data_IF_420790936651
#
_entry.id   IF_420790936651
#
_cell.length_a   1.000
_cell.length_b   1.000
_cell.length_c   1.000
_cell.angle_alpha   90.00
_cell.angle_beta   90.00
_cell.angle_gamma   90.00
#
_symmetry.space_group_name_H-M   'P 1'
#
loop_
_entity.id
_entity.type
_entity.pdbx_description
1 polymer ?
#
# COMPACT_ATOMS: atom_id res chain seq x y z
N UNK A 1 8.39 -22.72 -58.51
CA UNK A 1 9.05 -23.47 -57.07
C UNK A 1 9.52 -22.55 -56.76
N UNK A 2 9.34 -21.69 -55.75
CA UNK A 2 10.23 -21.03 -54.80
C UNK A 2 9.44 -19.39 -54.20
N UNK A 3 7.91 -19.48 -54.33
CA UNK A 3 7.30 -18.53 -53.13
C UNK A 3 6.52 -19.35 -51.97
N UNK A 4 6.31 -20.67 -52.07
CA UNK A 4 5.99 -21.11 -50.93
C UNK A 4 7.14 -21.60 -50.04
N UNK A 5 8.12 -21.79 -50.26
CA UNK A 5 9.39 -21.90 -49.49
C UNK A 5 9.55 -21.15 -48.08
N UNK A 6 9.49 -19.82 -49.53
CA UNK A 6 9.92 -18.26 -48.57
C UNK A 6 9.13 -18.07 -47.32
N UNK A 7 7.87 -18.48 -47.57
CA UNK A 7 6.56 -18.09 -46.77
C UNK A 7 6.67 -18.80 -45.18
N UNK A 8 6.99 -20.58 -45.75
CA UNK A 8 7.18 -21.32 -44.49
C UNK A 8 8.37 -21.23 -43.67
N UNK A 9 9.70 -20.62 -44.11
CA UNK A 9 10.46 -19.87 -43.40
C UNK A 9 10.48 -18.94 -42.22
N UNK A 10 9.61 -17.93 -43.17
CA UNK A 10 9.23 -16.84 -42.35
C UNK A 10 8.31 -16.59 -41.24
N UNK A 11 7.48 -17.65 -41.05
CA UNK A 11 6.77 -18.44 -40.27
C UNK A 11 7.44 -19.16 -39.23
N UNK A 12 8.16 -20.13 -39.04
CA UNK A 12 9.18 -20.52 -38.60
C UNK A 12 9.90 -19.69 -37.47
N UNK A 13 10.61 -18.41 -38.16
CA UNK A 13 11.39 -17.73 -37.97
C UNK A 13 10.23 -16.74 -37.15
N UNK A 14 9.14 -16.11 -36.99
CA UNK A 14 8.31 -15.60 -36.42
C UNK A 14 7.94 -15.78 -34.85
N UNK A 15 7.66 -18.00 -35.60
CA UNK A 15 7.17 -18.77 -34.57
C UNK A 15 8.60 -18.85 -33.20
N UNK A 16 9.73 -18.84 -33.36
CA UNK A 16 10.95 -18.85 -33.16
C UNK A 16 11.06 -17.73 -32.26
N UNK A 17 10.62 -16.59 -32.64
CA UNK A 17 11.11 -15.11 -31.73
C UNK A 17 9.76 -15.21 -30.83
N UNK A 18 9.04 -15.35 -31.24
CA UNK A 18 7.99 -15.43 -30.40
C UNK A 18 8.10 -16.63 -29.04
N UNK A 19 8.70 -17.38 -29.38
CA UNK A 19 9.08 -18.86 -28.64
C UNK A 19 10.00 -18.49 -27.75
N UNK A 20 11.45 -17.24 -27.96
CA UNK A 20 12.08 -16.59 -27.43
C UNK A 20 11.83 -15.89 -26.50
N UNK A 21 10.94 -14.46 -27.17
CA UNK A 21 10.57 -13.43 -26.21
C UNK A 21 9.17 -14.31 -24.97
N UNK A 22 8.55 -15.16 -25.21
CA UNK A 22 7.79 -15.92 -24.42
C UNK A 22 8.52 -16.86 -22.98
N UNK A 23 9.80 -17.25 -23.57
CA UNK A 23 11.25 -18.08 -22.79
C UNK A 23 11.50 -16.66 -22.03
N UNK A 24 11.74 -15.49 -22.34
CA UNK A 24 12.91 -14.30 -21.67
C UNK A 24 11.57 -13.71 -20.61
N UNK A 25 9.96 -13.64 -21.07
CA UNK A 25 9.43 -13.51 -20.43
C UNK A 25 8.90 -14.23 -19.67
N UNK A 26 8.96 -15.78 -19.60
CA UNK A 26 8.75 -16.49 -18.04
C UNK A 26 10.10 -16.28 -17.33
N UNK A 27 11.40 -16.18 -17.72
CA UNK A 27 12.44 -15.66 -16.83
C UNK A 27 12.45 -14.43 -16.10
N UNK A 28 11.72 -13.59 -17.01
CA UNK A 28 11.75 -12.66 -16.29
C UNK A 28 10.92 -12.41 -15.10
N UNK A 29 9.66 -13.16 -15.32
CA UNK A 29 8.66 -13.49 -14.39
C UNK A 29 9.07 -14.52 -12.80
N UNK A 30 10.19 -15.29 -13.13
CA UNK A 30 10.62 -15.91 -12.36
C UNK A 30 10.87 -15.04 -11.20
N UNK A 31 10.83 -15.44 -9.83
CA UNK A 31 11.66 -14.34 -8.92
C UNK A 31 12.69 -15.12 -8.60
N UNK A 32 13.90 -14.46 -8.36
CA UNK A 32 15.03 -14.46 -8.32
C UNK A 32 15.41 -15.76 -6.93
N UNK A 33 16.59 -15.87 -7.13
CA UNK A 33 16.90 -17.05 -6.09
C UNK A 33 16.98 -16.54 -4.25
N UNK A 34 17.22 -14.98 -4.58
CA UNK A 34 17.78 -14.34 -3.38
C UNK A 34 16.03 -13.86 -2.91
N UNK A 35 14.96 -13.71 -4.08
CA UNK A 35 13.62 -13.44 -3.47
C UNK A 35 12.91 -14.29 -3.38
N UNK A 36 12.90 -16.00 -3.49
CA UNK A 36 12.57 -16.62 -3.40
C UNK A 36 12.59 -17.44 -2.01
N UNK A 37 14.44 -16.66 -1.17
CA UNK A 37 14.80 -17.02 0.09
C UNK A 37 14.25 -15.91 1.31
N UNK A 38 13.80 -15.01 0.62
CA UNK A 38 13.38 -13.86 1.04
C UNK A 38 11.64 -14.03 1.79
N UNK A 39 11.00 -14.45 0.56
CA UNK A 39 9.53 -15.17 0.48
C UNK A 39 9.67 -16.19 1.32
N UNK A 40 10.29 -17.55 1.53
CA UNK A 40 10.40 -18.30 2.23
C UNK A 40 10.61 -18.10 4.16
N UNK A 41 11.43 -17.30 4.40
CA UNK A 41 12.04 -16.76 5.28
C UNK A 41 10.53 -15.94 5.83
N UNK A 42 10.05 -15.01 5.07
CA UNK A 42 8.71 -14.35 5.93
C UNK A 42 7.61 -15.01 6.14
N UNK A 43 7.30 -16.19 4.70
CA UNK A 43 6.33 -17.08 4.97
C UNK A 43 6.34 -17.86 6.20
N UNK A 44 7.32 -18.06 6.64
CA UNK A 44 7.72 -19.39 7.60
C UNK A 44 7.71 -18.30 9.04
N UNK A 45 7.88 -17.11 9.19
CA UNK A 45 7.98 -16.14 10.21
C UNK A 45 6.52 -15.95 10.60
N UNK A 46 6.01 -15.16 9.84
CA UNK A 46 4.43 -15.21 9.44
C UNK A 46 3.60 -16.37 9.80
N UNK A 47 3.85 -17.63 9.78
CA UNK A 47 3.29 -18.39 9.54
C UNK A 47 3.25 -18.84 11.29
N UNK A 48 4.36 -18.56 11.93
CA UNK A 48 4.52 -19.04 13.05
C UNK A 48 3.94 -18.08 14.13
N UNK A 49 3.55 -16.85 13.52
CA UNK A 49 3.57 -15.44 14.78
C UNK A 49 2.10 -14.46 14.52
N UNK A 50 1.15 -15.23 12.86
CA UNK A 50 0.20 -14.84 12.48
C UNK A 50 -1.06 -15.91 12.27
N UNK A 51 -2.32 -15.56 12.90
CA UNK A 51 -3.14 -16.13 12.59
C UNK A 51 -4.33 -15.77 12.77
N UNK A 52 -5.67 -15.99 13.06
CA UNK A 52 -6.79 -15.03 13.31
C UNK A 52 -6.69 -14.71 14.89
N UNK A 53 -6.53 -15.15 15.85
CA UNK A 53 -6.46 -15.31 17.03
C UNK A 53 -5.09 -14.10 17.69
N UNK A 54 -4.17 -14.62 17.33
CA UNK A 54 -3.24 -13.67 17.00
C UNK A 54 -2.93 -12.47 17.06
N UNK A 55 -3.43 -11.76 15.14
CA UNK A 55 -4.29 -11.16 14.15
C UNK A 55 -5.10 -10.07 15.37
N UNK A 56 -5.86 -10.90 16.08
CA UNK A 56 -6.91 -10.36 16.78
C UNK A 56 -6.24 -9.62 18.29
N UNK A 57 -5.68 -10.28 18.69
CA UNK A 57 -4.87 -9.84 19.82
C UNK A 57 -3.50 -8.69 19.56
N UNK A 58 -2.92 -8.67 18.42
CA UNK A 58 -2.47 -7.70 18.47
C UNK A 58 -3.02 -7.10 17.91
N UNK A 59 -4.10 -6.77 16.98
CA UNK A 59 -5.01 -5.33 16.85
C UNK A 59 -5.67 -4.84 17.78
N UNK A 60 -5.50 -5.57 19.18
CA UNK A 60 -5.75 -4.73 20.99
C UNK A 60 -4.85 -4.46 21.46
N UNK A 61 -3.30 -4.26 20.90
CA UNK A 61 -2.52 -3.80 21.70
C UNK A 61 -2.28 -1.71 21.64
N UNK A 62 -1.85 -1.06 21.91
CA UNK A 62 -1.97 0.06 22.00
C UNK A 62 -1.50 0.50 20.66
N UNK A 63 -0.28 -0.17 19.86
CA UNK A 63 0.40 0.24 18.89
C UNK A 63 -0.62 -0.28 17.45
N UNK A 64 -1.52 -1.37 17.43
CA UNK A 64 -2.63 -2.35 16.99
C UNK A 64 -1.33 -3.37 15.82
N UNK A 65 -0.51 -3.23 16.23
CA UNK A 65 -0.11 -4.30 15.55
C UNK A 65 1.37 -5.13 16.73
N UNK A 66 1.61 -6.15 16.61
CA UNK A 66 2.59 -7.26 17.80
C UNK A 66 3.73 -6.54 17.15
N UNK A 67 4.78 -5.99 18.71
CA UNK A 67 6.22 -4.99 18.66
C UNK A 67 6.80 -6.05 18.05
N UNK A 68 7.05 -6.99 18.72
CA UNK A 68 8.14 -7.86 18.74
C UNK A 68 7.96 -8.70 17.31
N UNK A 69 7.10 -8.87 16.66
CA UNK A 69 6.98 -9.24 15.30
C UNK A 69 7.79 -8.17 14.49
N UNK A 70 7.08 -6.63 14.89
CA UNK A 70 7.70 -5.84 13.94
C UNK A 70 9.12 -5.63 14.04
N UNK A 71 9.77 -5.95 15.11
CA UNK A 71 11.34 -6.23 15.36
C UNK A 71 12.02 -6.52 14.58
N UNK A 72 11.25 -8.23 14.86
CA UNK A 72 11.68 -9.35 14.33
C UNK A 72 11.46 -9.01 12.49
N UNK A 73 10.72 -8.18 11.97
CA UNK A 73 10.65 -8.34 10.83
C UNK A 73 11.66 -7.19 9.94
N UNK A 74 11.83 -6.09 10.83
CA UNK A 74 12.35 -5.04 10.34
C UNK A 74 13.85 -5.07 10.26
N UNK A 75 13.99 -4.86 11.90
CA UNK A 75 15.77 -5.56 12.27
C UNK A 75 16.40 -6.65 11.66
N UNK A 76 15.18 -7.68 12.20
CA UNK A 76 15.93 -8.84 11.87
C UNK A 76 15.70 -9.43 10.23
N UNK A 77 14.67 -8.86 9.79
CA UNK A 77 14.75 -9.43 8.05
C UNK A 77 15.62 -8.04 7.13
N UNK A 78 15.41 -6.73 7.53
CA UNK A 78 15.30 -5.53 7.30
C UNK A 78 14.19 -5.17 6.18
N UNK A 79 13.00 -5.68 6.77
CA UNK A 79 11.42 -6.01 6.06
C UNK A 79 11.38 -4.05 5.18
N UNK A 80 11.26 -3.64 6.13
CA UNK A 80 10.92 -1.82 6.15
C UNK A 80 11.90 -1.30 4.92
N UNK A 81 13.51 -1.44 5.07
CA UNK A 81 14.09 -1.06 4.20
C UNK A 81 14.61 -1.68 2.98
N UNK A 82 13.72 -2.86 2.48
CA UNK A 82 14.19 -3.46 1.24
C UNK A 82 14.59 -2.74 -0.09
N UNK A 83 13.59 -1.43 -0.15
CA UNK A 83 13.70 -0.59 -1.05
C UNK A 83 14.62 0.34 -1.47
N UNK A 84 14.87 0.63 0.12
CA UNK A 84 15.80 1.46 0.33
C UNK A 84 16.96 1.45 -0.15
N UNK A 85 18.14 2.59 0.21
CA UNK A 85 19.20 2.94 -1.03
C UNK A 85 20.42 2.54 0.75
N UNK A 86 21.38 1.43 0.48
CA UNK A 86 22.18 1.31 1.38
C UNK A 86 22.98 1.81 2.11
N UNK A 87 23.24 2.88 1.50
CA UNK A 87 23.44 4.21 2.29
C UNK A 87 23.01 4.44 3.61
N UNK A 88 21.59 4.15 3.65
CA UNK A 88 20.58 4.49 4.25
C UNK A 88 20.44 3.43 5.67
N UNK A 89 20.98 2.01 5.13
CA UNK A 89 20.94 1.00 6.02
C UNK A 89 19.63 0.02 4.99
N UNK A 90 19.60 0.65 3.87
CA UNK A 90 18.24 -0.44 3.03
C UNK A 90 19.06 -1.49 2.12
N UNK A 91 18.32 -2.55 1.59
CA UNK A 91 18.75 -3.35 1.10
C UNK A 91 18.67 -2.84 -0.33
N UNK A 92 18.38 -2.05 -0.53
CA UNK A 92 18.82 -1.92 -2.34
C UNK A 92 18.10 -2.56 -3.14
N UNK A 93 17.14 -3.53 -2.52
CA UNK A 93 16.39 -4.55 -3.81
C UNK A 93 15.15 -4.16 -4.45
N UNK A 94 15.07 -3.06 -4.57
CA UNK A 94 13.96 -2.65 -5.25
C UNK A 94 12.74 -2.42 -4.77
N UNK A 95 11.93 -2.00 -5.91
CA UNK A 95 10.10 -2.52 -5.59
C UNK A 95 9.77 -3.68 -5.72
N UNK A 96 10.60 -5.01 -6.51
CA UNK A 96 9.97 -6.51 -6.47
C UNK A 96 10.04 -7.03 -5.29
N UNK A 97 11.36 -6.79 -4.47
CA UNK A 97 11.49 -7.34 -3.39
C UNK A 97 10.54 -6.71 -2.10
N UNK A 98 10.29 -5.46 -2.56
CA UNK A 98 9.14 -5.00 -0.99
C UNK A 98 7.68 -5.52 -1.45
N UNK A 99 7.63 -5.73 -2.69
CA UNK A 99 5.81 -6.11 -3.41
C UNK A 99 5.88 -7.07 -2.54
N UNK A 100 7.19 -8.65 -2.99
CA UNK A 100 7.03 -9.93 -2.42
C UNK A 100 6.77 -9.77 -0.99
N UNK A 101 7.49 -8.86 -0.12
CA UNK A 101 6.78 -8.79 1.44
C UNK A 101 5.61 -8.41 1.87
N UNK A 102 4.67 -7.24 0.68
CA UNK A 102 3.81 -6.79 0.88
C UNK A 102 2.76 -7.91 0.54
N UNK A 103 3.04 -8.92 -0.10
CA UNK A 103 2.11 -10.43 -0.56
C UNK A 103 2.00 -11.19 0.44
N UNK A 104 2.95 -11.43 1.11
CA UNK A 104 3.60 -12.37 2.40
C UNK A 104 2.84 -11.75 3.26
N UNK A 105 2.66 -10.29 3.37
CA UNK A 105 1.96 -9.59 5.06
C UNK A 105 0.44 -10.24 4.27
N UNK A 106 -0.04 -9.96 3.55
CA UNK A 106 -1.29 -9.78 2.67
C UNK A 106 -1.76 -10.99 3.08
N UNK A 107 -1.24 -12.39 2.22
CA UNK A 107 -1.75 -13.45 2.48
C UNK A 107 -1.85 -13.96 4.26
N UNK A 108 -1.25 -13.09 5.24
CA UNK A 108 -1.50 -13.67 6.60
C UNK A 108 -2.10 -12.45 7.29
N UNK A 109 -2.70 -11.33 6.32
CA UNK A 109 -3.45 -10.55 6.97
C UNK A 109 -2.70 -9.91 8.23
N UNK A 110 -1.49 -10.02 8.35
CA UNK A 110 -0.50 -9.67 9.23
C UNK A 110 -0.68 -8.25 9.74
N UNK A 111 -1.31 -7.68 11.17
CA UNK A 111 -1.05 -6.23 11.38
C UNK A 111 0.40 -5.80 11.38
N UNK A 112 0.36 -4.69 10.87
CA UNK A 112 1.97 -3.87 10.61
C UNK A 112 1.98 -2.50 10.16
N UNK A 113 3.21 -2.16 10.61
CA UNK A 113 3.31 -0.48 10.07
C UNK A 113 3.63 0.24 8.84
N UNK A 114 4.20 -1.63 8.47
CA UNK A 114 4.98 -1.86 6.89
C UNK A 114 4.49 -0.59 5.55
N UNK A 115 2.92 -0.79 5.39
CA UNK A 115 2.15 0.06 4.44
C UNK A 115 2.69 1.50 4.84
N UNK A 116 2.31 2.02 6.05
CA UNK A 116 2.61 3.67 6.40
C UNK A 116 4.26 3.82 6.44
N UNK A 117 5.16 3.28 6.96
CA UNK A 117 6.31 3.51 7.15
C UNK A 117 7.05 3.27 5.88
N UNK A 118 6.64 2.26 5.77
CA UNK A 118 8.18 2.23 4.42
C UNK A 118 7.34 1.98 2.83
N UNK A 119 6.27 2.03 2.69
CA UNK A 119 5.60 2.15 1.36
C UNK A 119 4.59 3.96 1.00
N UNK A 120 4.45 4.34 2.04
CA UNK A 120 3.87 5.90 2.31
C UNK A 120 4.66 6.94 3.00
N UNK A 121 5.54 6.93 4.14
CA UNK A 121 6.69 7.75 4.81
C UNK A 121 7.97 7.49 3.52
N UNK A 122 8.52 6.59 3.90
CA UNK A 122 10.09 6.54 3.85
C UNK A 122 10.60 7.24 2.59
N UNK A 123 9.65 6.97 1.26
CA UNK A 123 9.87 7.36 -0.09
C UNK A 123 9.71 8.67 -0.29
N UNK A 124 8.71 9.65 0.78
CA UNK A 124 8.69 10.66 0.62
C UNK A 124 10.01 11.76 1.25
N UNK A 125 10.54 11.29 2.52
CA UNK A 125 11.12 11.80 2.88
C UNK A 125 12.68 11.49 2.40
N UNK A 126 13.13 10.42 1.68
CA UNK A 126 13.70 10.20 0.47
C UNK A 126 14.14 11.35 -0.45
N UNK A 127 12.62 11.28 -1.00
CA UNK A 127 12.55 12.52 -2.18
C UNK A 127 12.82 14.00 -1.56
N UNK A 128 12.27 14.52 -0.27
CA UNK A 128 11.82 15.85 -0.46
C UNK A 128 12.79 16.35 0.51
N UNK A 129 13.30 15.35 1.80
CA UNK A 129 13.89 15.32 2.90
C UNK A 129 15.35 16.53 2.65
N UNK A 130 15.92 17.17 3.80
CA UNK A 130 17.28 17.62 3.65
C UNK A 130 18.38 16.04 3.76
N UNK A 131 19.81 16.53 3.27
CA UNK A 131 20.18 15.93 3.78
C UNK A 131 20.43 15.16 5.13
N UNK A 132 20.31 16.14 6.18
CA UNK A 132 20.18 16.06 7.19
C UNK A 132 18.87 15.25 8.21
N UNK A 133 17.71 15.53 7.66
CA UNK A 133 16.57 14.80 7.33
C UNK A 133 16.69 13.34 6.98
N UNK A 134 17.47 13.22 5.92
CA UNK A 134 17.63 11.69 5.33
C UNK A 134 18.52 10.75 6.09
N UNK A 135 19.29 11.64 6.33
CA UNK A 135 20.18 10.78 7.69
C UNK A 135 19.99 10.69 9.10
N UNK A 136 19.07 11.50 9.67
CA UNK A 136 18.43 10.94 10.97
C UNK A 136 17.37 9.90 10.59
N UNK A 137 16.32 10.43 9.93
CA UNK A 137 15.14 9.57 10.02
C UNK A 137 14.98 8.52 8.88
N UNK A 138 16.06 8.00 8.00
CA UNK A 138 16.01 7.11 7.25
C UNK A 138 16.52 5.55 7.48
N UNK A 139 17.24 5.65 7.98
CA UNK A 139 18.29 4.48 9.37
C UNK A 139 17.47 4.16 10.25
N UNK A 140 16.42 4.48 10.49
CA UNK A 140 15.48 4.77 11.97
C UNK A 140 14.22 3.99 11.99
N UNK A 141 13.91 4.84 10.31
CA UNK A 141 12.73 3.64 9.61
C UNK A 141 12.98 2.54 8.95
N UNK A 142 14.51 1.79 8.62
CA UNK A 142 14.90 0.82 8.18
C UNK A 142 14.86 -0.19 9.06
N UNK A 143 15.82 -0.01 10.19
CA UNK A 143 15.75 -0.82 11.38
C UNK A 143 14.27 -1.04 12.19
N UNK A 144 13.66 0.02 11.91
CA UNK A 144 11.75 -0.23 12.58
C UNK A 144 11.84 0.27 13.99
N UNK A 145 13.24 1.32 14.33
CA UNK A 145 12.87 1.32 15.70
C UNK A 145 11.92 3.10 15.37
N UNK A 146 11.57 4.00 14.25
CA UNK A 146 10.76 4.66 14.26
C UNK A 146 9.79 4.46 13.04
N UNK A 147 8.31 4.37 13.52
CA UNK A 147 7.17 4.04 12.84
C UNK A 147 6.77 5.35 12.21
N UNK A 148 6.22 5.58 11.04
CA UNK A 148 5.26 6.58 10.18
C UNK A 148 4.41 6.69 9.69
N UNK A 149 3.78 7.35 9.52
CA UNK A 149 2.15 7.81 8.81
C UNK A 149 1.86 8.81 7.81
N UNK A 150 1.42 8.87 7.20
CA UNK A 150 1.24 10.01 6.44
C UNK A 150 -0.58 10.66 6.20
N UNK A 151 -0.66 11.75 6.76
CA UNK A 151 -1.65 12.60 7.57
C UNK A 151 -2.30 13.69 6.20
N UNK A 152 -3.00 13.01 5.48
CA UNK A 152 -3.12 14.03 4.61
C UNK A 152 -4.94 14.60 4.68
N UNK A 153 -5.31 16.11 4.45
CA UNK A 153 -6.27 16.90 4.54
C UNK A 153 -7.43 15.90 4.29
N UNK A 154 -8.77 15.78 5.07
CA UNK A 154 -10.34 15.20 4.47
C UNK A 154 -10.40 13.61 4.41
N UNK A 155 -9.58 12.98 4.67
CA UNK A 155 -9.43 11.51 4.35
C UNK A 155 -9.85 11.36 2.88
N UNK A 156 -8.79 11.91 2.23
CA UNK A 156 -8.79 12.13 0.79
C UNK A 156 -7.16 11.33 0.69
N UNK A 157 -6.85 10.26 1.15
CA UNK A 157 -5.53 9.61 0.69
C UNK A 157 -5.20 9.07 -0.31
N UNK A 158 -6.00 8.46 -1.13
CA UNK A 158 -5.97 7.69 -2.57
C UNK A 158 -6.41 8.92 -3.52
N UNK A 159 -7.21 10.54 -3.38
CA UNK A 159 -6.20 11.54 -4.24
C UNK A 159 -5.20 12.18 -4.55
N UNK A 160 -4.46 11.99 -3.01
CA UNK A 160 -3.51 12.81 -2.42
C UNK A 160 -2.55 12.20 -3.04
N UNK A 161 -2.42 10.71 -2.97
CA UNK A 161 -1.67 9.81 -4.05
C UNK A 161 -2.08 9.91 -5.69
N UNK A 162 -2.48 10.73 -6.30
CA UNK A 162 -3.05 10.25 -7.45
C UNK A 162 -3.34 9.45 -8.19
N UNK A 163 -3.79 8.55 -7.09
CA UNK A 163 -4.99 6.90 -7.71
C UNK A 163 -5.87 6.80 -7.93
N UNK A 164 -6.78 8.24 -7.90
CA UNK A 164 -8.03 8.08 -8.27
C UNK A 164 -8.76 9.46 -8.63
N UNK A 165 -8.05 10.58 -8.95
CA UNK A 165 -8.05 11.74 -9.62
C UNK A 165 -6.43 12.17 -9.86
N UNK A 166 -6.64 13.47 -10.26
CA UNK A 166 -5.83 14.68 -9.94
C UNK A 166 -5.01 15.29 -8.81
N UNK A 167 -4.03 14.96 -8.02
CA UNK A 167 -3.85 15.81 -6.79
C UNK A 167 -3.36 17.35 -6.99
N UNK A 168 -3.32 17.52 -8.12
CA UNK A 168 -2.83 19.24 -8.60
C UNK A 168 -4.10 19.86 -8.85
N UNK A 169 -5.75 19.36 -9.16
CA UNK A 169 -6.95 19.95 -9.21
C UNK A 169 -7.02 20.19 -7.86
N UNK A 170 -7.76 21.39 -7.97
CA UNK A 170 -8.63 22.63 -7.09
C UNK A 170 -9.18 21.70 -5.64
N UNK A 171 -9.61 20.22 -6.01
CA UNK A 171 -10.52 19.85 -4.87
C UNK A 171 -9.69 18.98 -4.29
N UNK A 172 -8.66 18.90 -4.10
CA UNK A 172 -6.97 18.56 -3.10
C UNK A 172 -6.27 19.73 -2.92
N UNK A 173 -5.62 20.22 -4.16
CA UNK A 173 -4.97 21.11 -3.98
C UNK A 173 -5.49 22.24 -3.06
N UNK A 174 -6.86 22.78 -3.31
CA UNK A 174 -7.28 23.74 -2.76
C UNK A 174 -7.21 23.67 -1.63
N UNK A 175 -7.30 22.95 -0.29
CA UNK A 175 -7.70 22.91 0.97
C UNK A 175 -8.16 23.93 1.90
N UNK A 176 -8.06 25.04 1.30
CA UNK A 176 -8.15 26.77 1.87
C UNK A 176 -9.72 26.47 1.99
N UNK A 177 -11.02 26.11 1.59
CA UNK A 177 -12.50 25.98 1.80
C UNK A 177 -13.14 25.55 2.81
N UNK A 178 -12.61 23.99 3.20
CA UNK A 178 -13.70 24.16 4.44
C UNK A 178 -12.90 22.73 4.56
N UNK A 179 -11.87 22.49 5.87
CA UNK A 179 -11.55 21.34 6.19
C UNK A 179 -10.01 21.09 5.80
N UNK A 180 -9.10 21.88 5.20
CA UNK A 180 -7.69 21.20 4.85
C UNK A 180 -6.76 21.83 6.13
N UNK A 181 -5.76 21.13 6.13
CA UNK A 181 -4.59 21.30 7.61
C UNK A 181 -4.01 22.91 7.24
N UNK A 182 -3.81 23.98 7.95
CA UNK A 182 -3.26 25.12 7.67
C UNK A 182 -1.74 25.29 8.19
N UNK A 183 -0.82 25.44 7.81
CA UNK A 183 0.39 25.32 8.68
C UNK A 183 1.05 27.00 8.16
N UNK A 184 1.10 27.57 9.53
CA UNK A 184 1.21 28.79 10.05
C UNK A 184 3.06 28.98 10.38
N UNK A 185 3.78 29.76 9.37
CA UNK A 185 5.18 30.46 10.14
C UNK A 185 5.22 30.82 11.28
N UNK A 186 6.44 30.38 12.71
CA UNK A 186 6.51 31.41 13.86
C UNK A 186 7.28 32.17 13.70
N UNK A 187 7.45 33.15 13.54
CA UNK A 187 8.70 34.14 13.78
C UNK A 187 9.69 33.94 14.77
N UNK A 188 11.18 34.33 13.98
CA UNK A 188 12.28 33.64 15.05
C UNK A 188 12.13 35.05 16.24
N UNK A 189 11.65 34.98 17.18
CA UNK A 189 11.61 35.56 18.44
C UNK A 189 10.59 35.60 19.13
N UNK A 190 9.13 35.17 18.84
CA UNK A 190 8.11 34.78 19.30
C UNK A 190 7.88 33.50 20.46
N UNK A 191 9.47 32.91 20.67
CA UNK A 191 8.98 31.63 21.51
C UNK A 191 10.12 31.85 22.37
N UNK A 192 10.24 31.06 23.48
CA UNK A 192 11.26 30.17 24.86
C UNK A 192 12.75 30.84 24.10
N UNK A 193 13.48 31.51 23.42
CA UNK A 193 15.09 31.56 23.07
C UNK A 193 15.31 31.00 22.52
N UNK A 194 14.89 29.52 21.74
CA UNK A 194 15.66 28.77 21.00
C UNK A 194 15.69 29.64 19.42
N UNK A 195 16.22 30.16 18.94
CA UNK A 195 16.52 31.04 18.14
C UNK A 195 16.46 30.41 16.81
N UNK A 196 15.19 29.80 15.96
CA UNK A 196 14.83 29.15 14.52
C UNK A 196 13.41 29.34 14.58
N UNK A 197 13.32 29.80 13.68
CA UNK A 197 11.66 29.84 13.61
C UNK A 197 11.09 28.94 12.77
N UNK A 198 9.84 28.09 13.43
CA UNK A 198 9.62 26.93 13.59
C UNK A 198 7.90 27.21 12.99
N UNK A 199 6.88 26.25 12.36
CA UNK A 199 5.56 26.19 12.00
C UNK A 199 4.85 25.20 12.64
N UNK A 200 3.49 25.76 12.63
CA UNK A 200 2.59 25.29 13.70
C UNK A 200 1.35 25.13 12.72
N UNK A 201 0.83 23.88 12.77
CA UNK A 201 0.01 23.48 12.11
C UNK A 201 -1.67 23.46 12.86
N UNK A 202 -2.91 23.59 12.23
CA UNK A 202 -3.98 23.62 12.54
C UNK A 202 -5.18 22.96 11.63
N UNK A 203 -5.82 21.80 11.98
CA UNK A 203 -6.78 21.65 11.10
C UNK A 203 -7.19 19.92 11.93
N UNK A 204 -7.23 19.03 10.47
CA UNK A 204 -7.63 17.81 10.59
C UNK A 204 -7.51 16.62 9.61
N UNK A 205 -7.10 15.44 9.88
CA UNK A 205 -6.81 14.87 8.83
C UNK A 205 -7.42 13.67 9.68
N UNK A 206 -8.40 13.03 9.08
CA UNK A 206 -9.46 11.91 8.85
C UNK A 206 -8.70 10.46 8.34
N UNK A 207 -8.64 9.43 8.72
CA UNK A 207 -8.54 8.21 8.17
C UNK A 207 -7.00 7.91 7.62
N UNK A 208 -6.29 8.68 8.71
CA UNK A 208 -4.87 8.17 8.84
C UNK A 208 -4.23 6.89 9.30
N UNK A 209 -3.72 5.97 7.95
CA UNK A 209 -3.11 5.01 8.47
C UNK A 209 -2.01 4.79 9.25
N UNK A 210 -2.12 3.60 10.77
CA UNK A 210 -1.46 4.17 11.72
C UNK A 210 -1.16 5.17 12.70
N UNK A 211 -1.87 6.31 12.19
CA UNK A 211 -1.99 7.49 12.84
C UNK A 211 -1.91 7.43 14.46
N UNK A 212 -2.50 6.43 15.12
CA UNK A 212 -2.67 6.35 16.51
C UNK A 212 -1.42 6.43 17.31
N UNK A 213 -0.56 5.40 16.71
CA UNK A 213 0.57 5.27 17.44
C UNK A 213 1.65 5.39 16.55
N UNK A 214 2.23 5.84 15.45
CA UNK A 214 3.06 6.47 14.49
C UNK A 214 3.97 7.34 15.50
N UNK A 215 5.07 7.10 15.32
CA UNK A 215 6.84 8.25 16.53
C UNK A 215 6.60 9.34 15.84
N UNK A 216 6.16 9.36 14.51
CA UNK A 216 6.38 10.16 13.36
C UNK A 216 5.08 10.90 12.29
N UNK A 217 4.69 11.78 12.06
CA UNK A 217 3.46 12.25 11.39
C UNK A 217 4.16 13.37 10.21
N UNK A 218 4.20 12.98 9.25
CA UNK A 218 4.24 13.38 7.52
C UNK A 218 2.72 14.16 7.54
N UNK A 219 2.48 15.54 7.36
CA UNK A 219 1.36 15.95 7.90
C UNK A 219 1.46 16.99 6.23
N UNK A 220 0.33 16.71 5.04
CA UNK A 220 0.57 17.85 4.44
C UNK A 220 -0.48 18.95 4.68
N UNK A 221 0.02 19.52 4.33
CA UNK A 221 -0.76 21.33 5.32
C UNK A 221 -0.22 22.33 4.04
N UNK A 222 -1.26 23.12 4.12
CA UNK A 222 -1.39 24.56 3.49
C UNK A 222 -0.82 25.25 3.91
N UNK A 223 0.10 26.21 3.18
CA UNK A 223 0.65 27.77 3.36
C UNK A 223 0.26 28.68 2.73
N UNK A 224 0.08 30.18 3.20
CA UNK A 224 -0.35 31.44 2.32
C UNK A 224 -1.76 31.09 1.83
N UNK A 225 -1.57 32.97 1.73
CA UNK A 225 -3.48 32.98 1.50
C UNK A 225 -3.74 32.45 0.55
N UNK A 226 -5.52 32.33 -0.29
CA UNK A 226 -5.88 32.16 -1.18
C UNK A 226 -5.45 31.87 -2.70
N UNK A 227 -4.70 33.06 -3.21
CA UNK A 227 -4.20 32.80 -4.14
C UNK A 227 -2.61 32.57 -4.41
N UNK A 228 -2.27 32.04 -3.50
CA UNK A 228 -0.45 31.87 -3.37
C UNK A 228 -0.69 30.05 -2.19
N UNK A 229 -1.43 29.88 -2.10
CA UNK A 229 -1.53 28.45 -1.36
C UNK A 229 -0.70 27.22 -2.12
N UNK A 230 -0.43 26.97 -1.53
CA UNK A 230 1.01 25.61 -1.86
C UNK A 230 0.70 24.63 -0.56
N UNK A 231 0.77 23.51 -1.49
CA UNK A 231 1.02 22.06 -0.25
C UNK A 231 2.05 22.02 -0.18
N UNK A 232 2.79 21.76 1.45
CA UNK A 232 4.05 21.04 1.81
C UNK A 232 3.78 19.88 2.72
N UNK A 233 5.07 19.75 3.06
CA UNK A 233 4.91 18.24 4.04
C UNK A 233 5.72 18.79 5.08
N UNK A 234 4.99 18.61 6.60
CA UNK A 234 5.67 18.87 7.51
C UNK A 234 5.83 17.45 8.50
N UNK A 235 7.22 17.61 9.47
CA UNK A 235 7.37 16.75 10.27
C UNK A 235 6.62 17.01 11.75
N UNK A 236 5.58 16.38 12.08
CA UNK A 236 5.41 16.36 13.66
C UNK A 236 5.86 15.19 14.43
N UNK A 237 6.66 15.27 15.49
CA UNK A 237 7.33 14.12 16.01
C UNK A 237 6.19 13.47 17.35
N UNK A 238 6.19 12.63 17.35
CA UNK A 238 5.84 12.30 19.38
C UNK A 238 6.99 12.53 20.47
N UNK A 239 6.38 12.99 21.62
CA UNK A 239 7.09 13.08 22.34
C UNK A 239 6.51 12.61 23.78
N UNK A 240 7.84 11.87 24.12
CA UNK A 240 7.48 11.61 25.48
C UNK A 240 6.71 12.33 26.43
N UNK A 241 5.66 12.13 27.25
CA UNK A 241 4.05 13.10 27.51
C UNK A 241 3.35 13.60 27.20
N UNK A 242 3.57 13.38 25.51
CA UNK A 242 2.60 13.35 24.24
C UNK A 242 2.60 14.71 23.57
N UNK A 243 2.44 15.29 22.41
CA UNK A 243 2.78 16.12 21.66
C UNK A 243 2.33 17.85 21.91
N UNK A 244 2.34 18.65 22.71
CA UNK A 244 1.28 19.49 22.37
C UNK A 244 0.82 20.00 21.15
N UNK A 245 -0.65 20.40 21.20
CA UNK A 245 -1.81 20.51 20.15
C UNK A 245 -1.57 19.31 19.15
N UNK A 246 -1.23 18.04 19.44
CA UNK A 246 -1.44 16.98 18.25
C UNK A 246 -2.28 15.94 19.69
N UNK A 247 -3.71 15.50 18.96
CA UNK A 247 -4.99 14.76 19.60
C UNK A 247 -4.92 13.90 18.55
N UNK A 248 -4.83 12.40 18.81
CA UNK A 248 -5.07 11.22 17.77
C UNK A 248 -6.03 10.50 18.75
N UNK A 249 -7.18 10.44 17.69
CA UNK A 249 -8.20 9.47 18.11
C UNK A 249 -8.29 8.08 17.43
N UNK A 250 -7.81 6.64 18.14
CA UNK A 250 -7.98 5.64 17.00
C UNK A 250 -9.68 5.24 16.58
N UNK A 251 -9.90 4.95 14.87
CA UNK A 251 -11.20 4.71 14.98
C UNK A 251 -11.56 3.46 14.84
N UNK A 252 -12.76 3.37 15.14
CA UNK A 252 -13.04 1.56 14.84
C UNK A 252 -12.93 1.30 13.28
N UNK A 253 -12.40 0.54 12.59
CA UNK A 253 -11.83 0.52 11.36
C UNK A 253 -12.91 -0.75 10.94
N UNK A 254 -12.99 -1.15 9.83
CA UNK A 254 -14.23 -2.55 9.39
C UNK A 254 -12.96 -3.42 9.18
N UNK A 255 -11.86 -3.32 8.73
CA UNK A 255 -10.34 -4.19 9.23
C UNK A 255 -9.64 -4.07 10.08
N UNK A 256 -10.08 -4.46 11.29
CA UNK A 256 -9.01 -4.45 12.18
C UNK A 256 -7.21 -4.46 12.13
N UNK A 257 -7.12 -4.77 11.30
CA UNK A 257 -5.51 -5.65 10.91
C UNK A 257 -5.32 -4.06 10.12
N UNK A 258 -5.65 -3.01 9.88
CA UNK A 258 -5.68 -1.79 9.09
C UNK A 258 -6.33 -0.72 9.86
N UNK A 259 -5.54 -0.50 11.17
CA UNK A 259 -5.57 0.60 11.89
C UNK A 259 -5.97 1.24 11.19
N UNK A 260 -6.86 3.17 11.91
CA UNK A 260 -6.37 4.30 11.28
C UNK A 260 -7.01 5.05 12.04
N UNK A 261 -6.67 6.47 12.51
CA UNK A 261 -6.95 7.62 13.05
C UNK A 261 -7.49 8.93 12.59
N UNK A 262 -7.75 9.76 13.29
CA UNK A 262 -8.24 11.19 13.23
C UNK A 262 -7.31 11.61 14.22
N UNK A 263 -6.33 13.05 13.19
CA UNK A 263 -5.61 13.64 14.02
C UNK A 263 -6.23 14.65 13.33
N UNK A 264 -5.96 15.25 14.96
CA UNK A 264 -6.43 16.90 14.91
C UNK A 264 -4.84 17.41 15.00
N UNK A 265 -4.97 18.79 14.80
CA UNK A 265 -3.93 19.74 15.31
C UNK A 265 -4.22 21.03 15.72
N UNK A 266 -3.73 21.41 16.76
CA UNK A 266 -4.37 22.62 17.26
C UNK A 266 -2.63 23.13 17.89
N UNK A 267 -2.51 24.24 16.84
CA UNK A 267 -1.16 24.78 17.46
C UNK A 267 0.41 24.15 17.40
N UNK A 268 0.20 22.84 16.62
CA UNK A 268 0.78 21.24 16.78
C UNK A 268 2.17 22.19 16.44
N UNK A 269 3.28 21.69 16.95
CA UNK A 269 4.49 22.29 16.38
C UNK A 269 5.11 21.65 15.54
N UNK A 270 5.51 22.38 14.50
CA UNK A 270 5.95 20.86 12.93
C UNK A 270 7.46 21.85 12.53
N UNK A 271 7.96 20.78 11.55
CA UNK A 271 9.29 20.94 11.10
C UNK A 271 9.05 20.98 9.41
N UNK A 272 9.56 21.59 8.62
CA UNK A 272 9.29 21.61 7.67
C UNK A 272 10.17 20.31 6.65
N UNK A 273 9.57 19.58 6.08
CA UNK A 273 10.20 18.47 5.58
C UNK A 273 10.63 18.78 3.90
N UNK A 274 11.98 19.02 4.03
CA UNK A 274 13.41 19.34 3.13
C UNK A 274 13.29 20.88 3.62
N UNK A 275 13.27 21.62 2.07
CA UNK A 275 13.33 23.23 1.70
C UNK A 275 12.53 23.30 0.51
N UNK A 276 12.07 24.78 0.46
CA UNK A 276 11.26 25.50 -0.46
C UNK A 276 12.60 26.15 -2.15
N UNK A 277 11.96 25.65 -3.07
CA UNK A 277 10.84 25.27 -3.45
C UNK A 277 10.54 23.81 -3.46
N UNK A 278 9.56 23.20 -3.28
CA UNK A 278 9.71 21.46 -3.48
C UNK A 278 8.45 21.26 -4.78
N UNK A 279 8.33 20.04 -5.17
CA UNK A 279 7.57 19.42 -5.74
C UNK A 279 6.63 18.53 -4.91
N UNK A 280 6.05 18.71 -3.55
CA UNK A 280 5.19 17.47 -3.31
C UNK A 280 3.93 17.10 -3.85
N UNK A 281 3.64 17.69 -4.41
CA UNK A 281 2.67 17.11 -5.18
C UNK A 281 3.10 16.29 -6.46
N UNK A 282 4.27 16.22 -6.90
CA UNK A 282 5.01 15.16 -7.73
C UNK A 282 5.29 14.64 -7.22
N UNK A 283 5.98 14.43 -6.21
CA UNK A 283 6.38 13.29 -4.78
C UNK A 283 5.40 12.44 -3.89
N UNK A 284 4.31 13.09 -3.95
CA UNK A 284 2.93 12.10 -3.67
C UNK A 284 2.22 11.03 -4.91
N UNK A 285 2.50 12.09 -5.74
CA UNK A 285 1.93 10.80 -7.24
C UNK A 285 3.17 9.77 -7.56
N UNK A 286 4.29 10.53 -7.27
CA UNK A 286 5.31 8.70 -7.83
C UNK A 286 4.88 8.37 -6.54
N UNK A 287 5.12 8.70 -5.21
CA UNK A 287 4.91 7.81 -4.12
C UNK A 287 3.26 6.86 -4.46
N UNK A 288 2.50 7.10 -4.43
CA UNK A 288 1.24 6.77 -4.76
C UNK A 288 1.39 5.63 -6.11
N UNK A 289 2.34 6.09 -7.36
CA UNK A 289 2.81 4.83 -7.77
C UNK A 289 3.22 3.43 -7.64
N UNK A 290 4.10 3.40 -6.87
CA UNK A 290 5.07 2.51 -5.95
C UNK A 290 3.39 1.50 -4.84
N UNK A 291 3.02 2.77 -4.32
CA UNK A 291 2.61 2.58 -3.39
C UNK A 291 1.03 1.64 -3.75
N UNK A 292 0.52 1.88 -5.03
CA UNK A 292 0.02 0.83 -5.68
C UNK A 292 0.34 0.01 -6.31
N UNK A 293 1.51 -0.35 -6.30
CA UNK A 293 2.00 -1.70 -6.60
C UNK A 293 1.94 -2.97 -5.13
N UNK A 294 2.57 -1.76 -4.07
CA UNK A 294 2.66 -2.62 -2.90
C UNK A 294 1.28 -3.11 -2.71
N UNK A 295 0.28 -2.12 -2.32
CA UNK A 295 -1.23 -2.55 -2.67
C UNK A 295 -1.58 -3.62 -3.16
N UNK A 296 -1.68 -3.59 -4.55
CA UNK A 296 -1.88 -4.73 -5.25
C UNK A 296 -1.33 -6.13 -4.59
N UNK A 297 0.28 -5.63 -4.62
CA UNK A 297 0.92 -7.12 -3.96
C UNK A 297 0.24 -7.72 -2.76
N UNK A 298 0.01 -6.83 -2.10
CA UNK A 298 -0.99 -7.57 -0.42
C UNK A 298 -2.05 -8.13 -1.28
N UNK A 299 -3.08 -7.29 -1.42
CA UNK A 299 -4.04 -7.75 -2.18
C UNK A 299 -4.18 -9.05 -2.83
N UNK A 300 -2.87 -9.51 -3.45
CA UNK A 300 -2.64 -10.63 -4.08
C UNK A 300 -2.86 -11.03 -3.18
N UNK A 301 -1.82 -10.96 -2.38
CA UNK A 301 -1.44 -11.81 -0.80
C UNK A 301 -2.52 -12.85 -0.40
N UNK A 302 -3.39 -11.72 0.00
CA UNK A 302 -4.66 -12.27 1.00
C UNK A 302 -6.16 -12.88 -0.22
N UNK A 303 -6.02 -12.41 -1.44
CA UNK A 303 -6.73 -12.90 -2.21
C UNK A 303 -6.46 -14.51 -2.36
N UNK A 304 -5.25 -14.62 -3.08
CA UNK A 304 -4.70 -16.47 -3.05
C UNK A 304 -5.14 -16.85 -1.44
N UNK A 305 -4.81 -16.52 -0.34
CA UNK A 305 -5.20 -17.22 0.85
C UNK A 305 -6.75 -17.35 0.96
N UNK A 306 -7.68 -16.04 0.78
CA UNK A 306 -8.80 -16.55 0.64
C UNK A 306 -9.42 -17.85 -0.50
N UNK A 307 -8.73 -17.92 -1.38
CA UNK A 307 -9.07 -18.26 -2.40
C UNK A 307 -8.16 -19.90 -1.81
N UNK A 308 -7.04 -20.54 -1.28
CA UNK A 308 -6.80 -21.96 -0.51
C UNK A 308 -7.68 -22.18 0.53
N UNK A 309 -8.02 -21.18 1.53
CA UNK A 309 -9.23 -21.55 2.49
C UNK A 309 -10.55 -21.71 1.58
N UNK A 310 -11.12 -21.36 0.68
CA UNK A 310 -12.18 -21.41 0.08
C UNK A 310 -12.58 -23.05 -0.57
N UNK A 311 -10.94 -23.06 -1.00
CA UNK A 311 -10.84 -24.29 -1.83
C UNK A 311 -10.53 -26.06 0.11
N UNK A 312 -10.24 -25.89 0.70
CA UNK A 312 -9.72 -26.79 1.56
C UNK A 312 -11.28 -26.72 2.36
N UNK A 313 -12.02 -25.67 2.04
CA UNK A 313 -13.77 -26.04 2.72
C UNK A 313 -14.47 -26.62 1.91
N UNK A 314 -13.32 -27.47 0.55
CA UNK A 314 -14.52 -28.01 0.03
C UNK A 314 -14.06 -29.74 0.20
N UNK A 315 -13.13 -29.95 0.95
CA UNK A 315 -12.54 -31.05 1.31
C UNK A 315 -13.39 -31.81 1.80
N UNK A 316 -13.28 -33.48 1.93
CA UNK A 316 -13.77 -34.48 3.10
C UNK A 316 -14.55 -34.00 3.96
N UNK A 317 -14.14 -33.20 5.00
CA UNK A 317 -13.87 -32.72 5.94
C UNK A 317 -15.11 -31.56 6.03
N UNK A 318 -15.44 -30.87 4.98
CA UNK A 318 -16.32 -30.28 4.89
C UNK A 318 -17.90 -31.58 4.46
N UNK A 319 -18.95 -31.01 5.75
CA UNK A 319 -20.19 -31.86 6.31
C UNK A 319 -20.45 -32.75 4.80
N UNK A 320 -20.43 -33.85 5.10
CA UNK A 320 -21.27 -34.58 4.00
C UNK A 320 -22.53 -34.29 4.31
N UNK A 321 -23.25 -34.53 3.30
CA UNK A 321 -24.24 -34.36 3.26
C UNK A 321 -25.34 -33.23 2.70
N UNK A 322 -24.84 -31.81 2.70
CA UNK A 322 -25.72 -30.98 2.42
C UNK A 322 -25.43 -30.23 0.80
N UNK A 323 -24.30 -30.93 -0.07
CA UNK A 323 -24.23 -30.53 -1.06
C UNK A 323 -24.32 -31.81 -2.35
N UNK A 324 -25.28 -31.18 -3.21
CA UNK A 324 -25.45 -32.41 -4.46
C UNK A 324 -24.06 -32.25 -5.47
N UNK A 325 -23.85 -33.03 -6.13
CA UNK A 325 -22.80 -33.27 -6.67
C UNK A 325 -22.23 -32.12 -7.73
N UNK A 326 -23.70 -31.35 -8.54
CA UNK A 326 -23.78 -30.60 -9.23
C UNK A 326 -23.62 -28.96 -8.79
N UNK A 327 -23.69 -29.07 -7.25
CA UNK A 327 -23.35 -27.84 -6.82
C UNK A 327 -21.80 -27.91 -6.43
N UNK A 328 -21.15 -28.75 -6.25
CA UNK A 328 -19.86 -29.36 -5.59
C UNK A 328 -18.99 -28.69 -7.07
N UNK A 329 -19.67 -29.58 -8.31
CA UNK A 329 -18.61 -29.32 -9.76
C UNK A 329 -18.63 -27.61 -9.88
N UNK A 330 -20.16 -27.14 -9.22
CA UNK A 330 -20.00 -25.71 -10.04
C UNK A 330 -19.11 -24.73 -8.81
N UNK A 331 -18.85 -24.91 -7.98
CA UNK A 331 -17.87 -24.38 -6.58
C UNK A 331 -16.69 -24.66 -7.33
N UNK A 332 -15.98 -25.46 -7.77
CA UNK A 332 -14.89 -26.19 -8.42
C UNK A 332 -14.34 -25.24 -9.62
N UNK A 333 -15.81 -24.70 -10.48
CA UNK A 333 -15.47 -24.28 -11.91
C UNK A 333 -15.10 -22.64 -11.22
N UNK A 334 -16.27 -22.28 -10.37
CA UNK A 334 -16.10 -20.93 -9.41
C UNK A 334 -14.17 -20.69 -9.24
N UNK A 335 -14.29 -21.78 -8.33
CA UNK A 335 -12.67 -21.30 -7.49
C UNK A 335 -11.69 -21.38 -8.64
N UNK A 336 -11.37 -22.12 -9.85
CA UNK A 336 -11.19 -22.22 -11.12
C UNK A 336 -10.59 -21.19 -11.78
N UNK A 337 -12.09 -20.16 -11.62
CA UNK A 337 -12.15 -18.94 -12.59
C UNK A 337 -11.35 -17.94 -11.67
N UNK A 338 -11.73 -18.07 -10.06
CA UNK A 338 -11.09 -17.34 -9.15
C UNK A 338 -9.54 -17.17 -9.08
N UNK A 339 -8.80 -18.62 -9.23
CA UNK A 339 -7.61 -18.86 -8.92
C UNK A 339 -6.76 -18.23 -10.71
N UNK A 340 -7.30 -18.12 -11.96
CA UNK A 340 -7.16 -17.36 -13.32
C UNK A 340 -7.14 -16.04 -12.84
N UNK A 341 -8.29 -15.33 -11.90
CA UNK A 341 -8.33 -13.79 -11.35
C UNK A 341 -7.08 -13.28 -11.25
N UNK A 342 -6.86 -13.96 -10.07
CA UNK A 342 -5.58 -14.27 -8.75
C UNK A 342 -4.00 -14.56 -9.45
N UNK A 343 -3.72 -15.74 -10.34
CA UNK A 343 -2.80 -15.10 -11.32
C UNK A 343 -2.64 -14.24 -11.69
N UNK A 344 -3.66 -13.76 -13.13
CA UNK A 344 -3.60 -12.74 -13.87
C UNK A 344 -3.02 -10.90 -12.88
N UNK A 345 -3.85 -11.15 -11.88
CA UNK A 345 -3.69 -9.88 -11.21
C UNK A 345 -2.02 -9.86 -10.13
N UNK A 346 -1.72 -11.12 -10.10
CA UNK A 346 0.00 -11.51 -9.60
C UNK A 346 1.19 -11.06 -10.72
N UNK A 347 0.50 -11.65 -12.41
CA UNK A 347 1.52 -11.26 -13.12
C UNK A 347 1.33 -10.10 -13.20
N UNK A 348 0.47 -9.11 -13.42
CA UNK A 348 -0.30 -7.57 -13.59
C UNK A 348 1.37 -6.96 -12.52
N UNK A 349 0.82 -7.07 -11.34
CA UNK A 349 2.08 -6.68 -9.96
C UNK A 349 3.33 -6.28 -10.35
N UNK A 350 3.68 -8.05 -10.29
CA UNK A 350 4.89 -8.33 -10.55
C UNK A 350 5.70 -7.76 -11.63
N UNK A 351 4.80 -7.47 -13.26
CA UNK A 351 5.31 -6.65 -14.21
C UNK A 351 5.12 -5.17 -13.78
N UNK A 352 4.73 -4.24 -12.87
CA UNK A 352 4.67 -3.38 -12.27
C UNK A 352 5.88 -2.82 -11.49
N UNK A 353 5.97 -3.79 -10.47
CA UNK A 353 7.18 -3.76 -9.84
C UNK A 353 8.22 -4.10 -10.42
N UNK A 354 8.40 -4.01 -11.74
CA UNK A 354 9.45 -4.31 -12.46
C UNK A 354 9.95 -3.29 -13.62
N UNK A 355 8.73 -2.21 -13.43
CA UNK A 355 8.57 -1.06 -14.44
C UNK A 355 9.89 -0.16 -13.34
N UNK A 356 10.89 0.39 -14.56
CA UNK A 356 11.99 1.38 -14.35
C UNK A 356 11.25 3.05 -14.13
N UNK A 357 11.86 3.70 -13.88
CA UNK A 357 11.73 5.13 -13.85
C UNK A 357 10.75 5.80 -12.29
N UNK A 358 10.37 6.95 -12.78
CA UNK A 358 10.22 7.51 -11.12
C UNK A 358 8.50 6.83 -10.92
N UNK A 359 8.00 5.89 -10.83
CA UNK A 359 7.50 5.06 -10.44
C UNK A 359 6.22 4.31 -11.60
N UNK A 360 6.04 3.09 -11.80
CA UNK A 360 5.69 2.71 -12.40
C UNK A 360 3.90 3.05 -12.66
N UNK A 361 3.65 3.41 -14.17
CA UNK A 361 2.48 3.83 -14.43
C UNK A 361 1.33 2.65 -14.81
N UNK A 362 1.48 0.91 -14.51
CA UNK A 362 0.96 0.47 -14.79
C UNK A 362 0.44 0.02 -13.07
N UNK A 363 0.78 0.48 -12.20
CA UNK A 363 0.76 0.22 -10.67
C UNK A 363 -0.86 0.54 -10.11
N UNK A 364 -1.67 1.75 -10.33
CA UNK A 364 -3.19 1.75 -10.44
C UNK A 364 -3.86 0.79 -11.28
N UNK A 365 -3.40 0.47 -11.97
CA UNK A 365 -4.32 -0.58 -13.12
C UNK A 365 -3.93 -2.31 -12.45
N UNK A 366 -2.76 -2.68 -11.61
CA UNK A 366 -2.51 -3.82 -10.91
C UNK A 366 -3.51 -4.09 -9.66
N UNK A 367 -3.50 -2.20 -9.46
CA UNK A 367 -4.12 -2.28 -8.22
C UNK A 367 -5.59 -2.50 -7.66
N UNK A 368 -6.13 -2.34 -9.34
CA UNK A 368 -7.68 -2.10 -9.57
C UNK A 368 -8.26 -3.68 -9.80
N UNK A 369 -6.64 -4.28 -10.30
CA UNK A 369 -7.64 -5.87 -10.83
C UNK A 369 -7.53 -6.94 -9.79
N UNK A 370 -6.18 -6.31 -8.67
CA UNK A 370 -5.99 -6.80 -7.48
C UNK A 370 -6.85 -6.68 -6.34
N UNK A 371 -8.07 -5.56 -6.65
CA UNK A 371 -9.08 -5.57 -5.58
C UNK A 371 -10.36 -6.34 -5.78
N UNK A 372 -10.43 -6.24 -7.22
CA UNK A 372 -11.43 -7.36 -7.58
C UNK A 372 -11.06 -8.57 -7.42
N UNK A 373 -9.99 -9.07 -7.91
CA UNK A 373 -9.60 -10.49 -6.84
C UNK A 373 -9.87 -10.56 -5.75
N UNK A 374 -9.64 -9.80 -5.14
CA UNK A 374 -9.83 -10.45 -3.48
C UNK A 374 -10.76 -10.06 -3.17
N UNK A 375 -12.02 -8.66 -3.34
CA UNK A 375 -13.31 -8.95 -3.68
C UNK A 375 -14.16 -9.99 -3.59
N UNK A 376 -13.50 -10.79 -4.82
CA UNK A 376 -14.38 -11.57 -5.73
C UNK A 376 -13.54 -13.38 -4.39
N UNK A 377 -12.75 -13.24 -4.28
CA UNK A 377 -12.18 -14.64 -3.44
C UNK A 377 -12.88 -14.65 -2.07
N UNK A 378 -12.89 -13.09 -1.75
CA UNK A 378 -13.34 -13.42 -0.43
C UNK A 378 -14.57 -13.48 0.08
N UNK A 379 -15.00 -12.83 -1.11
CA UNK A 379 -16.77 -12.87 -1.25
C UNK A 379 -17.51 -14.15 -1.13
N UNK A 380 -16.46 -15.27 -2.42
CA UNK A 380 -16.53 -16.58 -2.47
C UNK A 380 -16.14 -17.32 -1.20
N UNK A 381 -15.49 -17.06 -0.64
CA UNK A 381 -15.33 -17.94 0.48
C UNK A 381 -16.32 -17.91 1.54
N UNK A 382 -16.97 -16.16 1.78
CA UNK A 382 -17.92 -16.08 3.04
C UNK A 382 -19.19 -17.37 2.18
N UNK A 383 -19.67 -17.27 0.80
CA UNK A 383 -20.30 -17.38 0.90
C UNK A 383 -20.53 -19.65 1.49
N UNK A 384 -18.99 -19.64 0.73
CA UNK A 384 -18.82 -21.69 0.75
C UNK A 384 -18.73 -21.65 2.41
N UNK A 385 -18.16 -21.03 3.23
CA UNK A 385 -18.06 -21.40 4.52
C UNK A 385 -19.56 -20.93 5.44
N UNK A 386 -20.35 -20.08 4.91
CA UNK A 386 -21.83 -20.13 5.88
C UNK A 386 -21.87 -20.83 6.88
N UNK A 387 -22.68 -20.55 8.09
CA UNK A 387 -23.60 -21.54 8.98
C UNK A 387 -22.52 -21.40 10.61
N UNK A 388 -21.47 -19.69 10.63
CA UNK A 388 -21.18 -20.51 12.07
C UNK A 388 -19.60 -20.79 12.60
N UNK A 389 -19.26 -21.36 11.17
CA UNK A 389 -18.16 -21.96 11.56
C UNK A 389 -16.79 -21.15 11.72
N UNK A 390 -15.63 -21.93 11.90
CA UNK A 390 -14.38 -21.21 12.11
C UNK A 390 -14.21 -20.33 10.85
N UNK A 391 -14.46 -21.31 10.03
CA UNK A 391 -13.94 -20.95 8.53
C UNK A 391 -14.70 -19.90 7.78
N UNK A 392 -15.79 -19.67 8.48
CA UNK A 392 -16.45 -18.25 8.07
C UNK A 392 -15.76 -17.55 8.73
N UNK A 393 -15.70 -17.45 9.65
CA UNK A 393 -14.92 -15.98 10.43
C UNK A 393 -13.98 -16.00 9.86
N UNK A 394 -12.87 -16.45 9.42
CA UNK A 394 -11.50 -15.87 8.73
C UNK A 394 -12.11 -15.93 7.60
N UNK A 395 -12.92 -15.66 6.95
CA UNK A 395 -13.70 -15.82 5.39
C UNK A 395 -13.82 -14.24 5.36
N UNK A 396 -14.43 -13.66 6.56
CA UNK A 396 -14.81 -12.40 6.90
C UNK A 396 -14.18 -11.43 7.36
N UNK A 397 -13.08 -12.16 7.46
CA UNK A 397 -11.71 -11.17 7.97
C UNK A 397 -11.33 -10.53 6.19
N UNK A 398 -11.13 -11.61 5.09
CA UNK A 398 -10.82 -11.17 3.87
C UNK A 398 -11.22 -10.16 3.51
N UNK A 399 -13.19 -10.47 3.67
CA UNK A 399 -13.64 -9.85 3.08
C UNK A 399 -13.99 -8.30 3.72
N UNK A 400 -13.67 -8.38 5.02
CA UNK A 400 -13.30 -6.64 5.64
C UNK A 400 -11.97 -6.14 4.87
N UNK A 401 -10.89 -7.00 5.02
CA UNK A 401 -9.56 -6.31 4.29
C UNK A 401 -10.29 -5.69 2.85
N UNK A 402 -11.03 -6.71 2.21
CA UNK A 402 -11.18 -6.42 0.39
C UNK A 402 -12.36 -4.98 0.16
N UNK A 403 -13.04 -4.75 1.88
CA UNK A 403 -14.20 -3.82 1.89
C UNK A 403 -13.11 -2.14 2.08
N UNK A 404 -12.22 -2.45 3.16
CA UNK A 404 -11.46 -0.92 3.81
C UNK A 404 -10.97 -0.96 2.79
N UNK A 405 -10.01 -2.17 1.88
CA UNK A 405 -9.18 -1.51 0.69
C UNK A 405 -9.44 -0.39 -0.41
N UNK A 406 -10.99 -1.10 -0.94
CA UNK A 406 -11.60 -0.58 -1.43
C UNK A 406 -11.93 0.86 -0.87
N UNK A 407 -12.51 1.16 -0.18
CA UNK A 407 -13.10 2.32 0.62
C UNK A 407 -11.50 3.22 0.58
N UNK A 408 -10.26 3.16 0.82
CA UNK A 408 -9.08 3.71 1.07
C UNK A 408 -8.41 4.07 0.11
N UNK A 409 -8.67 3.14 -0.98
CA UNK A 409 -7.60 3.16 -1.81
C UNK A 409 -8.76 3.36 -3.27
N UNK A 410 -9.61 2.80 -3.05
CA UNK A 410 -10.15 2.53 -4.07
C UNK A 410 -11.03 3.33 -4.96
N UNK A 411 -12.24 3.78 -5.04
CA UNK A 411 -12.70 2.35 -5.80
C UNK A 411 -12.16 2.26 -7.50
N UNK A 412 -11.74 0.72 -7.34
CA UNK A 412 -11.18 0.02 -8.55
C UNK A 412 -11.67 0.37 -9.42
N UNK A 413 -12.89 0.68 -10.13
CA UNK A 413 -13.69 1.59 -11.45
C UNK A 413 -12.62 3.15 -11.45
N UNK A 414 -12.66 3.52 -10.69
CA UNK A 414 -11.57 5.11 -10.71
C UNK A 414 -10.38 4.71 -10.90
N UNK A 415 -9.50 3.89 -10.23
CA UNK A 415 -8.35 3.15 -10.26
C UNK A 415 -8.63 3.19 -11.88
N UNK A 416 -9.28 2.25 -12.70
CA UNK A 416 -9.29 2.33 -14.01
C UNK A 416 -9.39 3.09 -14.85
N UNK A 417 -10.13 3.83 -14.50
CA UNK A 417 -10.76 5.33 -15.30
C UNK A 417 -9.46 5.92 -15.41
N UNK A 418 -8.30 6.27 -14.10
CA UNK A 418 -7.63 6.96 -14.20
C UNK A 418 -6.29 6.31 -14.95
N UNK A 419 -6.27 5.15 -15.11
CA UNK A 419 -5.34 4.70 -16.02
C UNK A 419 -5.24 4.79 -17.26
N UNK A 420 -6.91 4.28 -17.67
CA UNK A 420 -7.24 4.80 -19.04
C UNK A 420 -7.14 6.04 -19.81
N UNK A 421 -7.03 7.22 -18.41
CA UNK A 421 -7.04 8.66 -19.28
C UNK A 421 -5.45 8.83 -19.54
N UNK A 422 -5.01 8.45 -18.74
CA UNK A 422 -3.22 8.37 -18.69
C UNK A 422 -2.51 7.97 -19.76
N UNK A 423 -3.40 6.78 -20.24
CA UNK A 423 -3.01 6.03 -21.50
C UNK A 423 -3.34 6.34 -22.77
N UNK A 424 -4.06 7.75 -22.82
CA UNK A 424 -4.68 7.84 -23.47
C UNK A 424 -5.70 7.16 -24.36
N UNK A 425 -6.17 6.18 -23.98
CA UNK A 425 -6.92 4.84 -24.66
C UNK A 425 -8.54 5.47 -25.11
N UNK A 426 -8.91 6.91 -24.45
CA UNK A 426 -9.88 7.54 -25.27
C UNK A 426 -9.84 8.23 -26.29
N UNK A 427 -8.55 8.73 -26.16
CA UNK A 427 -7.95 9.48 -27.40
C UNK A 427 -8.66 11.28 -26.28
N UNK A 428 -8.19 12.04 -27.30
CA UNK A 428 -8.98 13.65 -26.70
C UNK A 428 -10.32 13.84 -27.59
N UNK A 429 -11.01 13.10 -26.63
CA UNK A 429 -12.43 13.80 -26.63
C UNK A 429 -12.88 14.89 -26.59
N UNK A 430 -12.52 15.49 -27.65
CA UNK A 430 -12.85 16.92 -27.68
C UNK A 430 -13.64 17.22 -26.72
N UNK A 431 -13.79 18.34 -25.58
CA UNK A 431 -14.44 19.24 -24.65
C UNK A 431 -15.65 20.10 -25.48
#
# INVERSE_FOLDING_TARGET
MDAADTAADADTAADADRAADADTAAEAAALTGEQQRIRRTLRDLLAERTGPEENHAATATPEGYDPELWARLSAGLGLAGLALPAKYGGGGHGPAALALACEETGRALAPSPLLATAVLAAPLIAALGTPAQRAELLPRLVDGSLTSALAVPGGSLALALGLTGDNTAEDWSGGGRAGGIQARAVAAGDGDGSGGGGWRLYGEAAQVLDGHSADLLLVAAHTGGFARSRTLLFLVREREGGTPGLVRTRRNALDLTRPHATVELRDAEAELLGEEPADVLGALAATGRIAAVMLAAEAVGAAGAALDRAIAGLGPRARPGHRTAGALQAARSTLADLYVRVEAARSLTYCAARESGPGPESGPLALAQALEALRATAGEGVRLHGGGSTGEREARLFYQRAASDELLFGPARRLRARAAERTGLFGEVAA
#
